data_IF_980998885997
#
_entry.id   IF_980998885997
#
_cell.length_a   1.000
_cell.length_b   1.000
_cell.length_c   1.000
_cell.angle_alpha   90.00
_cell.angle_beta   90.00
_cell.angle_gamma   90.00
#
_symmetry.space_group_name_H-M   'P 1'
#
loop_
_entity.id
_entity.type
_entity.pdbx_description
1 polymer ?
#
# COMPACT_ATOMS: atom_id res chain seq x y z
N UNK A 1 12.68 -13.82 13.49
CA UNK A 1 13.75 -14.02 12.58
C UNK A 1 13.60 -13.45 11.62
N UNK A 2 14.42 -12.29 10.90
CA UNK A 2 14.22 -11.90 9.52
C UNK A 2 14.81 -12.57 8.32
N UNK A 3 14.55 -13.27 7.51
CA UNK A 3 15.15 -14.46 6.42
C UNK A 3 15.28 -13.64 5.01
N UNK A 4 16.23 -13.71 4.25
CA UNK A 4 16.03 -13.08 3.32
C UNK A 4 16.59 -14.25 2.31
N UNK A 5 15.79 -14.26 0.93
CA UNK A 5 15.83 -15.11 0.01
C UNK A 5 15.64 -14.32 -1.36
N UNK A 6 16.72 -14.90 -2.19
CA UNK A 6 16.79 -14.63 -3.58
C UNK A 6 15.51 -15.84 -4.54
N UNK A 7 15.15 -14.52 -5.42
CA UNK A 7 13.84 -15.75 -6.40
C UNK A 7 14.56 -15.37 -8.06
N UNK A 8 15.47 -16.94 -8.19
CA UNK A 8 15.76 -16.22 -9.34
C UNK A 8 14.75 -16.46 -10.72
N UNK A 9 15.13 -15.16 -11.69
CA UNK A 9 13.99 -14.87 -12.71
C UNK A 9 12.63 -14.12 -11.92
N UNK A 10 12.74 -13.88 -10.99
CA UNK A 10 11.51 -13.24 -10.12
C UNK A 10 10.30 -14.35 -10.14
N UNK A 11 10.75 -15.88 -9.54
CA UNK A 11 10.48 -17.09 -9.75
C UNK A 11 9.76 -17.42 -8.78
N UNK A 12 8.23 -16.82 -8.18
CA UNK A 12 8.25 -16.95 -7.00
C UNK A 12 7.86 -18.66 -6.16
N UNK A 13 7.45 -19.40 -7.68
CA UNK A 13 7.35 -20.91 -7.55
C UNK A 13 8.29 -21.22 -7.25
N UNK A 14 9.68 -20.82 -7.42
CA UNK A 14 10.63 -21.84 -6.91
C UNK A 14 10.74 -22.50 -6.04
N UNK A 15 11.02 -23.46 -6.24
CA UNK A 15 10.72 -24.31 -4.54
C UNK A 15 11.31 -23.57 -3.08
N UNK A 16 12.65 -22.75 -3.21
CA UNK A 16 13.01 -21.81 -1.90
C UNK A 16 11.94 -20.99 -1.32
N UNK A 17 11.64 -19.91 -1.89
CA UNK A 17 10.94 -18.70 -1.79
C UNK A 17 9.10 -19.44 -2.07
N UNK A 18 9.01 -20.27 -2.40
CA UNK A 18 7.66 -21.16 -2.55
C UNK A 18 8.04 -21.73 -0.60
N UNK A 19 8.55 -22.70 -0.35
CA UNK A 19 8.55 -23.10 0.65
C UNK A 19 8.58 -22.63 1.90
N UNK A 20 9.99 -21.39 1.97
CA UNK A 20 9.89 -20.42 3.11
C UNK A 20 8.23 -19.11 2.99
N UNK A 21 7.26 -19.43 2.34
CA UNK A 21 6.69 -18.95 2.55
C UNK A 21 5.40 -19.33 3.12
N UNK A 22 5.55 -20.56 3.51
CA UNK A 22 4.39 -21.82 4.21
C UNK A 22 4.90 -21.68 5.40
N UNK A 23 5.84 -21.72 5.93
CA UNK A 23 6.70 -21.62 7.36
C UNK A 23 6.86 -19.99 7.54
N UNK A 24 6.66 -19.18 7.40
CA UNK A 24 6.80 -18.01 7.99
C UNK A 24 5.29 -16.72 7.93
N UNK A 25 5.17 -16.61 9.35
CA UNK A 25 4.28 -15.79 9.17
C UNK A 25 3.93 -14.50 8.64
N UNK A 26 4.97 -14.04 7.78
CA UNK A 26 4.81 -12.44 6.46
C UNK A 26 6.07 -13.05 5.32
N UNK A 27 5.71 -12.42 4.12
CA UNK A 27 6.69 -11.79 3.49
C UNK A 27 6.88 -11.15 2.90
N UNK A 28 7.78 -10.47 2.04
CA UNK A 28 7.88 -8.92 1.97
C UNK A 28 8.57 -9.50 0.38
N UNK A 29 7.88 -9.04 -0.80
CA UNK A 29 8.49 -8.70 -1.81
C UNK A 29 8.84 -7.71 -2.03
N UNK A 30 10.19 -7.70 -2.88
CA UNK A 30 11.05 -6.60 -3.23
C UNK A 30 11.43 -6.32 -4.77
N UNK A 31 10.91 -5.68 -5.70
CA UNK A 31 11.07 -5.69 -6.72
C UNK A 31 11.41 -4.11 -7.11
N UNK A 32 12.13 -3.96 -8.19
CA UNK A 32 12.60 -2.58 -8.71
C UNK A 32 13.14 -1.38 -7.33
N UNK A 33 13.70 -2.06 -6.53
CA UNK A 33 13.97 -1.33 -5.19
C UNK A 33 12.98 -0.88 -4.15
N UNK A 34 11.26 -1.13 -3.85
CA UNK A 34 10.82 -1.13 -3.40
C UNK A 34 9.54 -2.26 -3.17
N UNK A 35 8.88 -2.28 -2.07
CA UNK A 35 7.98 -3.04 -1.80
C UNK A 35 7.20 -3.24 -2.51
N UNK A 36 6.75 -4.79 -2.86
CA UNK A 36 5.66 -5.16 -4.05
C UNK A 36 4.58 -5.61 -2.85
N UNK A 37 3.37 -4.52 -2.80
CA UNK A 37 2.17 -5.21 -2.20
C UNK A 37 1.47 -6.24 -2.33
N UNK A 38 1.07 -6.45 -3.22
CA UNK A 38 0.03 -7.38 -4.03
C UNK A 38 0.67 -8.75 -3.99
N UNK A 39 2.54 -9.21 -3.88
CA UNK A 39 3.01 -10.18 -3.40
C UNK A 39 3.45 -10.77 -2.31
N UNK A 40 3.06 -9.35 -1.67
CA UNK A 40 3.88 -9.25 -0.26
C UNK A 40 2.37 -9.85 0.92
N UNK A 41 2.89 -10.78 2.02
CA UNK A 41 1.60 -11.49 2.64
C UNK A 41 1.63 -11.43 4.15
N UNK A 42 0.75 -11.40 4.88
CA UNK A 42 1.09 -10.95 6.41
C UNK A 42 -0.31 -11.94 6.85
N UNK A 43 0.28 -12.72 7.70
CA UNK A 43 -0.62 -13.33 8.34
C UNK A 43 -1.60 -13.10 9.39
N UNK A 44 -0.95 -11.88 9.66
CA UNK A 44 -0.77 -11.76 11.21
C UNK A 44 -1.42 -10.31 10.99
N UNK A 45 -2.13 -9.75 9.54
CA UNK A 45 -2.99 -8.82 9.42
C UNK A 45 -4.21 -8.33 10.22
N UNK A 46 -5.22 -9.41 10.07
CA UNK A 46 -6.29 -9.60 10.77
C UNK A 46 -6.16 -8.94 12.12
N UNK A 47 -5.03 -8.78 12.81
CA UNK A 47 -4.94 -9.01 14.12
C UNK A 47 -4.08 -7.80 14.69
N UNK A 48 -3.71 -6.43 13.45
CA UNK A 48 -3.44 -5.00 13.66
C UNK A 48 -4.29 -4.70 13.95
N UNK A 49 -5.60 -4.32 14.31
CA UNK A 49 -6.57 -3.37 15.54
C UNK A 49 -6.32 -3.98 16.48
N UNK A 50 -5.88 -5.04 16.90
CA UNK A 50 -5.83 -4.72 18.88
C UNK A 50 -4.83 -4.67 18.84
N UNK A 51 -3.68 -4.39 18.31
CA UNK A 51 -2.57 -3.93 18.98
C UNK A 51 -1.68 -2.88 18.58
N UNK A 52 -2.82 -2.24 17.72
CA UNK A 52 -2.23 -0.51 17.38
C UNK A 52 -3.63 0.12 16.99
N UNK A 53 -3.14 1.63 16.52
CA UNK A 53 -4.33 2.66 16.17
C UNK A 53 -5.71 1.86 15.57
N UNK A 54 -6.89 2.19 16.16
CA UNK A 54 -7.79 1.36 15.58
C UNK A 54 -8.05 1.91 14.10
N UNK A 55 -7.53 2.83 13.12
CA UNK A 55 -7.43 3.30 11.82
C UNK A 55 -6.83 2.63 10.66
N UNK A 56 -5.98 1.79 11.77
CA UNK A 56 -4.92 0.93 10.72
C UNK A 56 -5.14 0.39 9.43
N UNK A 57 -6.08 -0.78 10.18
CA UNK A 57 -6.34 -1.53 9.18
C UNK A 57 -7.12 -1.33 8.40
N UNK A 58 -8.05 -0.60 8.28
CA UNK A 58 -8.98 0.37 7.37
C UNK A 58 -8.21 1.62 6.17
N UNK A 59 -7.04 2.33 6.79
CA UNK A 59 -6.32 2.97 6.00
C UNK A 59 -5.73 2.34 5.06
N UNK A 60 -4.84 1.20 5.04
CA UNK A 60 -4.26 0.36 4.52
C UNK A 60 -4.75 -0.36 3.95
N UNK A 61 -6.13 -1.18 3.86
CA UNK A 61 -6.61 -1.65 2.79
C UNK A 61 -7.52 -0.10 2.04
N UNK A 62 -7.78 0.24 2.33
CA UNK A 62 -8.34 1.51 1.47
C UNK A 62 -6.68 2.22 0.62
N UNK A 63 -5.76 2.40 0.96
CA UNK A 63 -4.65 3.22 0.46
C UNK A 63 -4.08 1.83 -0.73
N UNK A 64 -4.67 0.61 -0.33
CA UNK A 64 -3.96 -0.52 -1.36
C UNK A 64 -5.30 -0.53 -2.33
N UNK A 65 -6.27 -0.64 -1.91
CA UNK A 65 -7.38 -0.69 -3.46
C UNK A 65 -7.13 0.75 -4.34
N UNK A 66 -6.85 1.75 -3.38
CA UNK A 66 -6.53 3.00 -4.31
C UNK A 66 -5.04 2.68 -5.18
N UNK A 67 -4.32 1.98 -4.98
CA UNK A 67 -3.42 1.61 -5.38
C UNK A 67 -2.95 0.25 -6.51
N UNK A 68 -3.88 -0.22 -5.94
CA UNK A 68 -4.76 -1.34 -7.05
C UNK A 68 -5.11 -0.61 -8.54
N UNK A 69 -5.37 0.46 -8.30
CA UNK A 69 -6.52 1.10 -9.61
C UNK A 69 -5.57 2.29 -10.14
N UNK A 70 -4.96 2.56 -9.52
CA UNK A 70 -3.53 3.40 -10.34
C UNK A 70 -2.97 2.46 -10.90
N UNK A 71 -2.40 1.39 -10.61
CA UNK A 71 -1.51 0.31 -12.03
C UNK A 71 -2.43 0.28 -12.66
N UNK A 72 -3.61 0.08 -12.75
CA UNK A 72 -4.53 -0.14 -14.30
C UNK A 72 -4.74 1.19 -14.34
N UNK A 73 -4.85 2.34 -14.06
CA UNK A 73 -4.72 3.61 -14.65
C UNK A 73 -3.21 3.54 -15.15
N UNK A 74 -2.02 2.98 -14.92
CA UNK A 74 -1.36 3.47 -15.70
C UNK A 74 -0.71 2.46 -16.87
N UNK A 75 -1.68 1.13 -16.70
CA UNK A 75 -2.04 0.27 -18.25
C UNK A 75 -2.58 1.33 -19.18
N UNK A 76 -3.54 1.92 -18.42
CA UNK A 76 -4.68 2.67 -19.58
C UNK A 76 -3.84 3.46 -20.50
N UNK A 77 -2.93 4.08 -19.58
CA UNK A 77 -1.99 5.36 -19.74
C UNK A 77 -0.97 4.82 -20.88
N UNK A 78 -0.53 3.78 -20.53
CA UNK A 78 0.20 3.03 -21.43
C UNK A 78 0.20 2.91 -23.04
N UNK A 79 -1.37 2.42 -23.09
CA UNK A 79 -2.29 1.96 -24.00
C UNK A 79 -3.02 3.33 -24.68
N UNK A 80 -2.93 4.57 -24.57
CA UNK A 80 -3.47 5.84 -25.10
C UNK A 80 -4.64 6.23 -25.12
N UNK A 81 -4.99 5.45 -24.17
CA UNK A 81 -6.65 6.10 -23.50
C UNK A 81 -6.62 7.26 -22.99
N UNK A 82 -7.97 8.15 -23.01
CA UNK A 82 -8.22 9.41 -22.13
C UNK A 82 -8.18 9.01 -20.79
N UNK A 83 -7.37 10.23 -19.85
CA UNK A 83 -7.69 10.35 -18.68
C UNK A 83 -8.89 11.19 -18.35
N UNK A 84 -9.71 10.50 -17.39
CA UNK A 84 -10.54 11.01 -16.59
C UNK A 84 -9.96 11.70 -15.30
N UNK A 85 -10.73 12.46 -14.79
CA UNK A 85 -10.47 13.49 -13.67
C UNK A 85 -9.82 12.85 -12.49
N UNK A 86 -10.93 11.60 -12.06
CA UNK A 86 -10.36 10.33 -11.22
C UNK A 86 -8.79 9.61 -11.58
N UNK A 87 -8.79 9.66 -13.22
CA UNK A 87 -7.49 8.82 -13.45
C UNK A 87 -6.09 9.55 -12.81
N UNK A 88 -6.50 10.85 -13.28
CA UNK A 88 -5.36 11.79 -12.51
C UNK A 88 -5.15 12.10 -11.39
N UNK A 89 -6.28 11.74 -10.59
CA UNK A 89 -6.22 12.20 -9.56
C UNK A 89 -5.30 10.69 -8.66
N UNK A 90 -5.68 9.90 -9.49
CA UNK A 90 -5.04 8.41 -9.10
C UNK A 90 -3.53 7.98 -9.62
N UNK A 91 -3.13 8.58 -10.67
CA UNK A 91 -1.66 9.29 -11.03
C UNK A 91 -1.05 9.67 -10.16
N UNK A 92 -1.36 11.17 -9.37
CA UNK A 92 -1.16 11.53 -9.10
C UNK A 92 -0.78 10.73 -7.25
N UNK A 93 -1.78 10.28 -6.77
CA UNK A 93 -2.46 9.53 -5.27
C UNK A 93 -1.21 8.41 -5.24
N UNK A 94 -0.69 7.80 -6.51
CA UNK A 94 0.19 6.24 -6.95
C UNK A 94 1.49 6.67 -6.75
N UNK A 95 1.92 8.35 -7.52
CA UNK A 95 3.76 8.02 -6.76
C UNK A 95 4.01 8.58 -5.39
N UNK A 96 2.96 9.95 -4.85
CA UNK A 96 3.03 10.03 -3.64
C UNK A 96 3.52 8.93 -2.67
N UNK A 97 2.06 7.76 -3.06
CA UNK A 97 2.13 6.58 -2.05
C UNK A 97 3.95 5.87 -2.36
N UNK A 98 4.25 5.84 -3.46
CA UNK A 98 5.57 5.01 -3.83
C UNK A 98 6.62 5.55 -3.01
N UNK A 99 6.74 6.85 -3.59
CA UNK A 99 7.41 7.73 -2.66
C UNK A 99 7.62 7.98 -1.08
N UNK A 100 6.28 8.08 -0.46
CA UNK A 100 6.04 7.68 0.89
C UNK A 100 5.96 6.68 2.06
N UNK A 101 5.97 5.63 1.12
CA UNK A 101 5.60 4.45 1.96
C UNK A 101 6.01 3.15 1.44
N UNK A 102 5.97 3.25 -0.17
CA UNK A 102 6.94 1.72 -0.19
C UNK A 102 8.55 2.03 -1.01
N UNK A 103 9.30 3.29 -0.64
CA UNK A 103 10.78 3.43 -1.15
C UNK A 103 11.58 2.89 0.18
N UNK A 104 11.98 2.22 -0.08
CA UNK A 104 13.41 1.64 0.78
C UNK A 104 14.05 2.35 1.56
N UNK A 105 14.28 3.94 1.38
CA UNK A 105 15.26 4.57 2.25
C UNK A 105 13.76 5.14 3.27
N UNK A 106 12.42 4.96 3.36
CA UNK A 106 11.35 5.39 4.35
C UNK A 106 11.83 4.52 5.79
N UNK A 107 12.09 5.79 6.67
CA UNK A 107 12.09 4.52 7.71
C UNK A 107 11.18 5.56 8.94
N UNK A 108 10.09 5.46 9.63
CA UNK A 108 9.65 6.14 10.47
C UNK A 108 8.66 5.30 10.81
N UNK A 109 8.49 5.37 12.08
CA UNK A 109 7.50 5.03 13.02
C UNK A 109 6.40 4.45 13.12
N UNK A 110 5.40 4.23 12.90
CA UNK A 110 4.05 3.27 12.74
C UNK A 110 3.10 4.63 12.77
N UNK A 111 2.84 5.32 14.05
CA UNK A 111 2.13 6.24 13.84
C UNK A 111 2.04 7.08 13.16
N UNK A 112 3.46 7.74 12.74
CA UNK A 112 3.83 8.76 11.41
C UNK A 112 3.36 7.87 10.16
N UNK A 113 3.81 7.06 9.85
CA UNK A 113 3.34 6.09 8.66
C UNK A 113 1.87 6.27 8.74
N UNK A 114 0.94 6.03 9.55
CA UNK A 114 -0.69 6.06 9.79
C UNK A 114 -0.79 7.56 9.24
N UNK A 115 -0.38 8.48 10.06
CA UNK A 115 -0.53 9.85 9.71
C UNK A 115 -0.09 10.67 7.84
N UNK A 116 0.90 9.69 7.96
CA UNK A 116 1.30 10.36 6.63
C UNK A 116 0.52 9.52 5.65
N UNK A 117 0.27 8.58 5.64
CA UNK A 117 -1.29 8.00 5.06
C UNK A 117 -2.16 8.49 4.68
N UNK A 118 -2.95 9.28 6.35
CA UNK A 118 -3.99 10.43 5.71
C UNK A 118 -3.78 11.38 4.96
N UNK A 119 -2.52 11.91 5.25
CA UNK A 119 -2.31 13.02 4.60
C UNK A 119 -2.06 13.04 2.36
N UNK A 120 -1.31 11.94 2.44
CA UNK A 120 -1.07 11.41 1.06
C UNK A 120 -2.46 11.27 0.33
N UNK A 121 -3.89 10.77 1.43
CA UNK A 121 -5.30 10.46 0.78
C UNK A 121 -5.78 12.08 0.55
N UNK A 122 -5.88 12.55 2.08
CA UNK A 122 -6.39 13.99 1.92
C UNK A 122 -5.29 15.26 0.71
N UNK A 123 -4.57 15.00 0.06
CA UNK A 123 -3.25 15.60 -0.72
C UNK A 123 -4.28 15.01 -2.33
N UNK A 124 -4.88 13.92 -2.56
CA UNK A 124 -4.78 13.61 -3.73
C UNK A 124 -6.64 13.19 -3.40
N UNK A 125 -7.53 12.81 -2.58
CA UNK A 125 -8.97 12.54 -2.61
C UNK A 125 -9.10 13.97 -1.85
N UNK A 126 -11.18 13.58 -2.31
CA UNK A 126 -11.99 14.40 -1.09
C UNK A 126 -12.19 13.61 -0.33
N UNK A 127 -12.67 14.13 1.08
CA UNK A 127 -12.86 12.36 2.32
C UNK A 127 -14.55 11.55 2.05
N UNK A 128 -14.75 11.70 0.76
CA UNK A 128 -15.73 10.37 0.45
C UNK A 128 -15.61 9.71 -0.19
N UNK A 129 -14.57 10.29 -0.94
CA UNK A 129 -13.44 9.28 -2.42
C UNK A 129 -13.00 8.07 -1.80
N UNK A 130 -12.73 8.20 -1.21
CA UNK A 130 -11.20 7.16 -0.49
C UNK A 130 -12.42 6.15 -0.14
N UNK A 131 -13.32 5.76 0.12
CA UNK A 131 -14.22 4.69 0.87
C UNK A 131 -14.27 4.47 2.63
N UNK A 132 -13.88 5.07 2.94
CA UNK A 132 -12.95 4.54 4.60
C UNK A 132 -14.11 5.79 5.35
N UNK A 133 -14.67 4.71 6.22
CA UNK A 133 -15.93 4.80 7.26
C UNK A 133 -15.92 6.19 7.99
N UNK A 134 -17.04 6.95 7.83
CA UNK A 134 -17.26 8.19 8.21
C UNK A 134 -16.82 8.59 9.51
N UNK A 135 -17.00 7.64 10.72
CA UNK A 135 -16.16 7.45 11.93
C UNK A 135 -15.01 8.14 11.94
N UNK A 136 -14.22 7.56 11.31
CA UNK A 136 -12.56 7.52 11.01
C UNK A 136 -11.90 8.41 10.63
N UNK A 137 -12.83 8.78 9.17
CA UNK A 137 -12.34 9.85 8.36
C UNK A 137 -12.72 11.09 9.59
N UNK A 138 -13.40 11.32 10.00
CA UNK A 138 -13.78 12.11 10.87
C UNK A 138 -12.83 12.75 11.62
N UNK A 139 -12.27 11.92 12.44
CA UNK A 139 -11.13 11.22 13.40
C UNK A 139 -9.85 11.60 12.97
N UNK A 140 -9.70 11.15 12.07
CA UNK A 140 -7.82 11.13 11.20
C UNK A 140 -8.04 12.06 10.01
N UNK A 141 -8.91 12.22 9.75
CA UNK A 141 -8.59 13.18 8.46
C UNK A 141 -7.87 14.69 8.43
N UNK A 142 -6.88 15.16 8.18
CA UNK A 142 -6.08 16.31 7.82
C UNK A 142 -7.19 17.35 7.93
N UNK A 143 -6.93 18.24 9.18
CA UNK A 143 -7.58 19.44 9.36
C UNK A 143 -7.04 20.31 7.88
N UNK A 144 -7.70 21.33 7.35
CA UNK A 144 -6.61 21.99 6.13
C UNK A 144 -6.46 23.39 7.04
#
# INVERSE_FOLDING_TARGET
VLAVTTMPGDDVTHPVPDNTGYITEGQFYLRNGRIEPFGSLSRLKQQVNKSTREDHRTIMDAMIKLYAQYKETLEKQSMGFRMSSWDNKLLKYGADFEKGMMDLSVNIPLEEALDLGWRILADNFDKGEVGIPTKLSDKFWPKK
#
